data_IF_685554445422
#
_entry.id   IF_685554445422
#
_cell.length_a   1.000
_cell.length_b   1.000
_cell.length_c   1.000
_cell.angle_alpha   90.00
_cell.angle_beta   90.00
_cell.angle_gamma   90.00
#
_symmetry.space_group_name_H-M   'P 1'
#
loop_
_entity.id
_entity.type
_entity.pdbx_description
1 polymer ?
#
# COMPACT_ATOMS: atom_id res chain seq x y z
N UNK A 1 -13.93 4.93 -6.78
CA UNK A 1 -13.20 3.64 -7.19
C UNK A 1 -12.65 3.31 -5.73
N UNK A 2 -13.05 2.02 -5.80
CA UNK A 2 -12.76 1.36 -4.78
C UNK A 2 -11.61 0.27 -4.54
N UNK A 3 -10.76 -0.06 -4.07
CA UNK A 3 -9.58 -0.82 -3.33
C UNK A 3 -9.09 -1.57 -5.07
N UNK A 4 -9.91 -2.17 -5.00
CA UNK A 4 -9.63 -3.11 -5.67
C UNK A 4 -9.92 -3.08 -7.19
N UNK A 5 -10.69 -1.49 -7.84
CA UNK A 5 -10.47 -1.38 -9.20
C UNK A 5 -9.23 -0.18 -9.13
N UNK A 6 -9.42 0.20 -7.93
CA UNK A 6 -7.19 0.64 -7.88
C UNK A 6 -5.90 -0.30 -8.25
N UNK A 7 -6.22 -1.44 -7.63
CA UNK A 7 -5.47 -1.95 -7.98
C UNK A 7 -5.53 -2.87 -9.34
N UNK A 8 -6.90 -2.99 -9.93
CA UNK A 8 -6.93 -3.59 -10.99
C UNK A 8 -6.14 -2.63 -12.02
N UNK A 9 -6.62 -1.30 -12.05
CA UNK A 9 -5.95 -0.43 -12.89
C UNK A 9 -4.91 -0.11 -12.93
N UNK A 10 -4.27 -0.34 -11.64
CA UNK A 10 -2.89 0.00 -11.22
C UNK A 10 -1.54 -1.53 -11.83
N UNK A 11 -2.66 -2.64 -12.03
CA UNK A 11 -1.98 -3.66 -12.86
C UNK A 11 -2.05 -3.36 -14.56
N UNK A 12 -2.58 -3.13 -14.81
CA UNK A 12 -2.64 -2.37 -16.35
C UNK A 12 -2.05 -1.30 -16.77
N UNK A 13 -1.13 -0.77 -15.69
CA UNK A 13 -0.10 0.53 -15.79
C UNK A 13 -0.99 1.89 -15.40
N UNK A 14 -1.71 1.91 -14.66
CA UNK A 14 -2.37 2.97 -14.44
C UNK A 14 -1.57 3.42 -12.72
N UNK A 15 -0.55 4.18 -13.31
CA UNK A 15 0.49 4.55 -11.80
C UNK A 15 -0.32 5.78 -10.84
N UNK A 16 -1.38 6.44 -11.59
CA UNK A 16 -2.19 7.17 -10.49
C UNK A 16 -3.10 6.47 -9.94
N UNK A 17 -3.90 4.75 -10.35
CA UNK A 17 -4.12 4.25 -9.69
C UNK A 17 -3.81 3.64 -8.64
N UNK A 18 -2.50 3.43 -9.06
CA UNK A 18 -1.34 2.63 -7.80
C UNK A 18 -1.38 3.82 -6.65
N UNK A 19 -1.21 4.95 -6.90
CA UNK A 19 -0.39 6.31 -5.75
C UNK A 19 -1.89 6.45 -5.00
N UNK A 20 -3.19 6.29 -5.66
CA UNK A 20 -4.09 6.97 -4.89
C UNK A 20 -4.47 5.82 -3.86
N UNK A 21 -4.11 4.43 -4.04
CA UNK A 21 -4.09 3.55 -3.26
C UNK A 21 -3.16 3.17 -2.54
N UNK A 22 -1.70 3.62 -2.39
CA UNK A 22 -1.12 3.92 -1.49
C UNK A 22 -1.40 4.95 -0.19
N UNK A 23 -1.99 6.49 -1.08
CA UNK A 23 -2.16 7.36 -0.23
C UNK A 23 -3.64 6.95 0.75
N UNK A 24 -4.61 6.12 -0.06
CA UNK A 24 -5.29 5.46 1.33
C UNK A 24 -5.27 5.01 2.41
N UNK A 25 -4.20 4.14 2.14
CA UNK A 25 -3.64 3.45 3.01
C UNK A 25 -2.15 3.97 4.23
N UNK A 26 -1.58 4.89 3.85
CA UNK A 26 -0.56 5.19 4.44
C UNK A 26 -0.82 6.25 5.31
N UNK A 27 -1.54 6.52 6.11
CA UNK A 27 -2.22 6.91 7.51
C UNK A 27 -2.48 6.03 8.01
N UNK A 28 -3.00 4.56 7.74
CA UNK A 28 -3.36 3.31 8.69
C UNK A 28 -2.33 2.96 9.42
N UNK A 29 -0.55 2.23 7.83
CA UNK A 29 -0.18 2.14 8.06
C UNK A 29 1.09 3.06 9.38
N UNK A 30 1.26 4.03 8.74
CA UNK A 30 1.67 4.69 9.88
C UNK A 30 1.30 4.84 11.12
N UNK A 31 0.03 5.37 11.49
CA UNK A 31 -0.58 5.19 12.74
C UNK A 31 -0.05 3.45 13.38
N UNK A 32 0.07 2.42 12.56
CA UNK A 32 0.27 1.16 13.27
C UNK A 32 1.63 1.18 13.42
N UNK A 33 2.14 1.57 12.64
CA UNK A 33 3.50 1.22 13.49
C UNK A 33 4.26 2.64 14.35
N UNK A 34 4.17 4.02 14.42
CA UNK A 34 3.52 4.73 15.46
C UNK A 34 3.20 4.13 16.52
N UNK A 35 2.25 2.82 16.75
CA UNK A 35 1.87 2.42 17.88
C UNK A 35 3.17 1.47 18.33
N UNK A 36 3.37 0.79 17.43
CA UNK A 36 4.60 -0.31 17.77
C UNK A 36 6.14 0.16 17.88
N UNK A 37 6.59 0.86 16.91
CA UNK A 37 8.10 1.29 16.54
C UNK A 37 8.06 2.92 16.42
N UNK A 38 7.78 3.62 17.08
CA UNK A 38 7.65 4.91 17.51
C UNK A 38 8.91 5.67 16.30
N UNK A 39 10.43 5.30 16.78
CA UNK A 39 11.05 6.01 16.26
C UNK A 39 12.38 5.49 15.05
N UNK A 40 11.68 3.90 14.34
CA UNK A 40 11.37 4.07 13.20
C UNK A 40 10.11 3.46 11.97
N UNK A 41 9.29 4.32 12.69
CA UNK A 41 7.53 4.27 11.78
C UNK A 41 7.99 4.70 10.42
N UNK A 42 8.40 5.87 10.13
CA UNK A 42 8.50 6.34 8.89
C UNK A 42 9.79 5.86 7.91
N UNK A 43 10.39 4.75 8.61
CA UNK A 43 11.07 4.23 7.79
C UNK A 43 10.51 2.50 7.57
N UNK A 44 9.91 2.41 8.06
CA UNK A 44 8.91 0.84 8.48
C UNK A 44 7.64 1.14 7.36
N UNK A 45 7.03 2.29 7.71
CA UNK A 45 6.22 2.57 6.21
C UNK A 45 6.76 2.92 4.65
N UNK A 46 7.51 3.47 4.80
CA UNK A 46 8.39 3.50 3.49
C UNK A 46 8.90 2.29 2.83
N UNK A 47 9.41 1.22 3.70
CA UNK A 47 10.09 -0.39 3.42
C UNK A 47 9.06 -1.10 2.68
N UNK A 48 7.14 -0.61 3.76
CA UNK A 48 6.27 -1.87 3.69
C UNK A 48 5.76 -1.13 2.22
N UNK A 49 5.52 0.42 1.56
CA UNK A 49 5.10 0.58 0.05
C UNK A 49 6.12 0.62 -0.84
N UNK A 50 7.59 0.76 -0.71
CA UNK A 50 8.37 0.12 -1.30
C UNK A 50 8.15 -1.52 -1.95
N UNK A 51 8.16 -2.18 -0.69
CA UNK A 51 7.75 -3.78 -1.25
C UNK A 51 6.63 -4.20 -1.94
N UNK A 52 5.39 -3.23 -1.62
CA UNK A 52 3.86 -3.42 -1.71
C UNK A 52 4.22 -2.54 -3.48
N UNK A 53 5.00 -1.99 -4.09
CA UNK A 53 5.30 -1.36 -5.32
C UNK A 53 5.90 -2.37 -6.32
N UNK A 54 6.85 -3.07 -5.65
CA UNK A 54 7.77 -4.31 -6.00
C UNK A 54 6.94 -5.20 -6.64
N UNK A 55 5.77 -5.64 -5.82
CA UNK A 55 5.27 -6.54 -6.28
C UNK A 55 3.89 -6.18 -6.83
N UNK A 56 3.73 -5.23 -6.52
CA UNK A 56 2.11 -4.81 -7.38
C UNK A 56 1.57 -5.34 -8.66
N UNK A 57 2.33 -5.53 -9.61
CA UNK A 57 2.20 -6.67 -10.38
C UNK A 57 1.99 -8.14 -10.31
N UNK A 58 2.49 -9.20 -9.20
CA UNK A 58 2.46 -10.41 -8.59
C UNK A 58 1.50 -10.43 -7.96
N UNK A 59 0.87 -9.04 -7.26
CA UNK A 59 0.28 -8.97 -6.09
C UNK A 59 -1.42 -10.14 -6.31
N UNK A 60 -1.93 -11.46 -6.36
CA UNK A 60 -2.97 -12.38 -6.90
C UNK A 60 -4.35 -11.44 -6.75
N UNK A 61 -4.20 -10.82 -5.62
CA UNK A 61 -5.95 -10.21 -4.81
C UNK A 61 -6.49 -11.23 -3.60
N UNK A 62 -5.89 -12.50 -3.44
CA UNK A 62 -6.41 -13.52 -2.38
C UNK A 62 -5.76 -12.75 -1.05
N UNK A 63 -5.37 -11.77 -0.47
CA UNK A 63 -5.19 -11.13 0.39
C UNK A 63 -6.01 -9.99 1.18
N UNK A 64 -7.22 -10.44 2.10
CA UNK A 64 -7.77 -9.66 2.64
C UNK A 64 -6.87 -8.96 3.89
N UNK A 65 -7.58 -7.48 3.71
CA UNK A 65 -7.24 -6.01 4.36
C UNK A 65 -8.35 -5.99 5.11
N UNK A 66 -8.65 -7.02 6.54
CA UNK A 66 -9.45 -7.57 7.01
C UNK A 66 -9.89 -5.96 8.25
#
# INVERSE_FOLDING_TARGET
MDDRARLAAWREGDGAAGEALIHAHYGAVLRFFRSKACEDADDLVQQTFLRTLEHADRFRGDARLA
#
